data_IF_654367490478
#
_entry.id   IF_654367490478
#
_cell.length_a   1.000
_cell.length_b   1.000
_cell.length_c   1.000
_cell.angle_alpha   90.00
_cell.angle_beta   90.00
_cell.angle_gamma   90.00
#
_symmetry.space_group_name_H-M   'P 1'
#
loop_
_entity.id
_entity.type
_entity.pdbx_description
1 polymer ?
#
# COMPACT_ATOMS: atom_id res chain seq x y z
N UNK A 1 9.24 8.08 16.30
CA UNK A 1 9.39 6.76 16.97
C UNK A 1 8.44 5.72 17.12
N UNK A 2 8.01 5.33 15.39
CA UNK A 2 7.21 3.98 15.12
C UNK A 2 8.24 2.43 15.35
N UNK A 3 8.82 2.85 16.16
CA UNK A 3 10.09 1.17 16.14
C UNK A 3 9.81 0.83 18.06
N UNK A 4 9.37 1.34 18.61
CA UNK A 4 8.75 0.92 19.79
C UNK A 4 8.01 0.03 19.93
N UNK A 5 8.01 -1.05 21.19
CA UNK A 5 7.32 -1.72 21.39
C UNK A 5 6.19 -0.88 22.23
N UNK A 6 4.84 -0.20 21.60
CA UNK A 6 4.25 0.63 22.29
C UNK A 6 3.23 -0.36 23.01
N UNK A 7 2.95 -1.52 22.82
CA UNK A 7 2.46 -2.33 23.69
C UNK A 7 3.02 -3.61 24.06
N UNK A 8 3.38 -3.40 25.19
CA UNK A 8 3.71 -4.32 26.05
C UNK A 8 2.37 -5.11 26.93
N UNK A 9 2.89 -6.67 27.05
CA UNK A 9 1.57 -7.02 27.67
C UNK A 9 1.03 -6.43 29.11
N UNK A 10 2.59 -5.59 29.82
CA UNK A 10 2.26 -5.53 31.45
C UNK A 10 1.23 -4.43 31.20
N UNK A 11 1.47 -3.48 30.09
CA UNK A 11 0.83 -2.16 30.09
C UNK A 11 -0.97 -2.58 29.43
N UNK A 12 -1.03 -3.81 28.90
CA UNK A 12 -2.54 -4.34 28.21
C UNK A 12 -3.29 -5.43 29.13
N UNK A 13 -2.69 -5.80 30.09
CA UNK A 13 -3.29 -6.59 31.19
C UNK A 13 -4.42 -6.37 31.66
N UNK A 14 -4.68 -5.18 31.98
CA UNK A 14 -6.14 -4.07 32.69
C UNK A 14 -6.74 -4.40 32.01
N UNK A 15 -6.74 -4.38 30.42
CA UNK A 15 -8.14 -4.37 29.78
C UNK A 15 -7.90 -5.74 29.39
N UNK A 16 -7.51 -6.62 29.93
CA UNK A 16 -8.58 -8.39 29.43
C UNK A 16 -9.60 -7.99 29.53
N UNK A 17 -10.46 -8.75 28.39
CA UNK A 17 -9.72 -9.25 27.73
C UNK A 17 -10.03 -8.92 26.53
N UNK A 18 -9.90 -7.16 26.22
CA UNK A 18 -10.25 -6.94 24.64
C UNK A 18 -9.04 -7.26 23.61
N UNK A 19 -7.76 -6.67 24.59
CA UNK A 19 -6.47 -7.06 24.23
C UNK A 19 -5.75 -8.35 23.23
N UNK A 20 -5.89 -8.94 23.87
CA UNK A 20 -6.22 -10.65 23.40
C UNK A 20 -7.33 -11.06 22.66
N UNK A 21 -8.13 -10.26 22.48
CA UNK A 21 -9.32 -10.68 21.07
C UNK A 21 -8.67 -9.90 19.93
N UNK A 22 -7.98 -8.63 20.06
CA UNK A 22 -7.62 -8.34 19.38
C UNK A 22 -6.67 -8.86 18.54
N UNK A 23 -5.44 -9.42 19.80
CA UNK A 23 -4.26 -10.09 19.06
C UNK A 23 -4.52 -11.34 18.41
N UNK A 24 -5.38 -12.21 19.01
CA UNK A 24 -6.29 -13.60 18.14
C UNK A 24 -6.81 -12.98 17.25
N UNK A 25 -7.44 -11.99 16.60
CA UNK A 25 -8.18 -11.54 15.14
C UNK A 25 -6.96 -11.27 14.34
N UNK A 26 -5.71 -10.81 14.80
CA UNK A 26 -4.54 -10.17 14.15
C UNK A 26 -3.85 -11.40 13.65
N UNK A 27 -3.20 -12.46 14.53
CA UNK A 27 -2.88 -13.79 14.17
C UNK A 27 -3.62 -14.25 13.25
N UNK A 28 -4.74 -13.98 13.28
CA UNK A 28 -5.88 -15.03 12.35
C UNK A 28 -5.50 -14.13 10.61
N UNK A 29 -5.36 -12.55 10.71
CA UNK A 29 -5.52 -12.20 9.82
C UNK A 29 -3.80 -12.72 8.63
N UNK A 30 -3.31 -12.44 9.50
CA UNK A 30 -1.47 -12.86 9.25
C UNK A 30 -1.48 -14.66 8.83
N UNK A 31 -1.90 -14.99 9.50
CA UNK A 31 -2.28 -16.47 9.22
C UNK A 31 -3.04 -16.43 7.37
N UNK A 32 -4.21 -16.13 7.44
CA UNK A 32 -5.02 -15.94 6.14
C UNK A 32 -4.23 -15.46 4.96
N UNK A 33 -3.53 -14.35 5.41
CA UNK A 33 -2.83 -13.19 4.39
C UNK A 33 -1.54 -14.37 3.70
N UNK A 34 -1.09 -14.93 4.89
CA UNK A 34 -0.07 -15.70 4.16
C UNK A 34 -0.39 -17.09 3.54
N UNK A 35 -1.60 -17.57 3.93
CA UNK A 35 -2.03 -18.47 2.93
C UNK A 35 -2.56 -17.98 1.51
N UNK A 36 -3.27 -16.75 1.52
CA UNK A 36 -3.52 -16.65 0.46
C UNK A 36 -2.58 -15.69 -0.54
N UNK A 37 -1.45 -15.69 0.32
CA UNK A 37 -0.29 -15.23 -0.72
C UNK A 37 0.58 -16.41 -1.29
N UNK A 38 0.58 -17.91 -0.49
CA UNK A 38 0.66 -18.59 -1.21
C UNK A 38 0.39 -19.25 -2.24
N UNK A 39 -1.21 -19.34 -2.34
CA UNK A 39 -2.33 -19.63 -3.12
C UNK A 39 -2.25 -18.38 -4.55
N UNK A 40 -1.94 -17.67 -4.37
CA UNK A 40 -1.79 -16.19 -5.67
C UNK A 40 -0.60 -16.37 -6.10
N UNK A 41 0.64 -17.07 -5.41
CA UNK A 41 1.65 -17.36 -6.31
C UNK A 41 1.75 -18.48 -7.34
N UNK A 42 1.11 -19.85 -6.38
CA UNK A 42 0.87 -20.87 -7.51
C UNK A 42 -0.16 -20.73 -8.76
N UNK A 43 -0.76 -19.51 -8.28
CA UNK A 43 -1.55 -19.30 -9.48
C UNK A 43 -1.38 -18.47 -10.61
N UNK A 44 -0.44 -17.29 -10.38
CA UNK A 44 0.18 -16.49 -10.65
C UNK A 44 1.28 -17.47 -11.77
N UNK A 45 1.93 -18.28 -11.22
CA UNK A 45 3.17 -19.60 -11.73
C UNK A 45 2.22 -20.28 -12.89
N UNK A 46 1.41 -20.96 -12.47
CA UNK A 46 0.46 -21.36 -13.44
C UNK A 46 -0.27 -20.62 -14.60
N UNK A 47 -0.28 -19.65 -14.71
CA UNK A 47 -0.78 -18.60 -15.96
C UNK A 47 -0.15 -18.16 -16.83
N UNK A 48 -0.06 -19.00 -18.16
CA UNK A 48 0.72 -18.80 -19.07
C UNK A 48 0.28 -17.60 -20.11
N UNK A 49 -0.60 -17.41 -19.81
CA UNK A 49 -1.19 -16.09 -20.91
C UNK A 49 -0.56 -14.89 -20.04
N UNK A 50 -0.44 -14.74 -18.91
CA UNK A 50 0.06 -13.40 -18.46
C UNK A 50 1.04 -12.79 -18.79
N UNK A 51 0.91 -11.47 -18.72
CA UNK A 51 2.85 -11.28 -19.68
C UNK A 51 3.95 -10.95 -18.79
N UNK A 52 4.96 -10.67 -19.29
CA UNK A 52 6.38 -11.65 -18.62
C UNK A 52 5.97 -10.47 -17.14
N UNK A 53 6.20 -8.97 -17.80
CA UNK A 53 6.13 -7.87 -16.58
C UNK A 53 4.80 -8.00 -15.16
N UNK A 54 3.53 -8.04 -16.03
CA UNK A 54 2.46 -8.52 -14.73
C UNK A 54 3.06 -9.42 -14.24
N UNK A 55 3.21 -11.38 -14.18
CA UNK A 55 4.33 -11.83 -13.66
C UNK A 55 5.17 -11.03 -12.58
N UNK A 56 6.19 -10.57 -13.08
CA UNK A 56 7.27 -10.14 -12.11
C UNK A 56 7.15 -9.49 -10.83
N UNK A 57 6.24 -8.43 -11.18
CA UNK A 57 5.54 -7.73 -10.30
C UNK A 57 4.84 -8.29 -9.38
N UNK A 58 3.36 -9.05 -9.99
CA UNK A 58 3.27 -10.03 -9.12
C UNK A 58 3.94 -11.17 -7.97
N UNK A 59 4.21 -11.26 -8.61
CA UNK A 59 5.50 -12.17 -7.51
C UNK A 59 6.35 -11.41 -6.81
N UNK A 60 7.05 -10.05 -7.54
CA UNK A 60 7.76 -8.99 -6.61
C UNK A 60 7.03 -8.66 -5.04
N UNK A 61 5.58 -8.37 -5.52
CA UNK A 61 4.50 -7.69 -4.48
C UNK A 61 4.63 -8.94 -3.40
N UNK A 62 4.22 -10.06 -4.04
CA UNK A 62 3.73 -10.82 -3.22
C UNK A 62 5.29 -11.21 -1.77
N UNK A 63 6.21 -11.12 -2.65
CA UNK A 63 7.66 -11.55 -1.87
C UNK A 63 7.84 -10.12 -0.74
N UNK A 64 7.32 -8.76 -1.17
CA UNK A 64 7.41 -8.42 -0.04
C UNK A 64 6.68 -8.30 0.81
N UNK A 65 5.11 -9.11 0.58
CA UNK A 65 4.39 -8.97 1.52
C UNK A 65 4.74 -10.19 2.53
N UNK A 66 5.37 -11.14 1.71
CA UNK A 66 6.05 -12.21 2.97
C UNK A 66 7.04 -11.82 3.81
N UNK A 67 7.74 -10.99 3.24
CA UNK A 67 8.46 -10.36 4.14
C UNK A 67 8.43 -9.92 5.49
N UNK A 68 6.98 -8.70 4.55
CA UNK A 68 6.19 -7.48 6.03
C UNK A 68 5.32 -8.70 6.50
N UNK A 69 4.63 -9.91 6.43
CA UNK A 69 4.22 -10.60 7.14
C UNK A 69 4.89 -11.75 8.45
N UNK A 70 6.13 -12.24 7.99
CA UNK A 70 7.68 -12.81 8.98
C UNK A 70 8.02 -11.54 9.71
N UNK A 71 7.46 -10.21 9.44
CA UNK A 71 7.87 -9.03 9.98
C UNK A 71 7.20 -8.69 11.71
N UNK A 72 5.57 -8.89 10.76
CA UNK A 72 4.90 -8.45 11.90
C UNK A 72 4.14 -9.73 13.31
N UNK A 73 5.21 -11.06 12.46
CA UNK A 73 5.02 -12.17 12.92
C UNK A 73 6.32 -11.86 14.64
N UNK A 74 7.20 -11.27 13.88
CA UNK A 74 8.27 -10.70 14.76
C UNK A 74 8.03 -9.81 16.02
N UNK A 75 7.44 -9.06 15.38
CA UNK A 75 6.99 -7.78 16.11
C UNK A 75 5.93 -8.14 17.34
N UNK A 76 4.85 -9.54 16.83
CA UNK A 76 4.05 -9.56 17.91
C UNK A 76 4.54 -10.51 18.81
N UNK A 77 5.47 -11.34 18.39
CA UNK A 77 6.26 -11.96 19.15
C UNK A 77 6.84 -11.15 20.78
N UNK A 78 7.45 -10.14 19.76
CA UNK A 78 7.84 -8.74 21.05
C UNK A 78 7.10 -8.65 21.89
N UNK A 79 6.42 -7.77 21.17
CA UNK A 79 4.89 -7.02 22.06
C UNK A 79 4.21 -8.42 23.39
N UNK A 80 4.30 -9.81 22.81
CA UNK A 80 3.75 -10.75 23.82
C UNK A 80 4.82 -11.50 24.49
N UNK A 81 5.90 -10.90 24.44
CA UNK A 81 7.45 -11.56 24.91
C UNK A 81 7.97 -10.84 25.68
N UNK A 82 8.32 -9.75 24.87
CA UNK A 82 9.05 -8.94 24.85
C UNK A 82 9.76 -8.33 26.42
N UNK A 83 10.70 -7.83 26.09
CA UNK A 83 11.27 -6.62 27.86
C UNK A 83 10.10 -6.04 27.87
N UNK A 84 9.71 -5.38 29.38
CA UNK A 84 8.74 -3.96 29.82
C UNK A 84 9.69 -3.12 29.36
N UNK A 85 11.23 -2.84 29.81
CA UNK A 85 11.98 -1.89 29.36
C UNK A 85 12.17 -1.39 27.64
N UNK A 86 12.63 -0.68 27.40
CA UNK A 86 12.49 0.20 25.96
C UNK A 86 13.95 -0.49 25.43
N UNK A 87 13.73 -1.77 24.34
CA UNK A 87 14.92 -2.51 23.54
C UNK A 87 14.91 -1.75 22.30
N UNK A 88 15.27 -1.27 21.67
CA UNK A 88 15.17 -0.94 19.92
C UNK A 88 16.43 -2.37 19.37
N UNK A 89 15.74 -3.38 19.44
CA UNK A 89 16.57 -4.55 19.03
C UNK A 89 16.27 -4.37 17.41
N UNK A 90 17.46 -5.22 16.37
CA UNK A 90 17.50 -4.99 15.31
C UNK A 90 16.41 -5.74 14.35
N UNK A 91 16.26 -6.87 14.86
CA UNK A 91 14.39 -7.22 14.56
C UNK A 91 13.65 -6.51 14.20
N UNK A 92 12.68 -5.39 14.83
CA UNK A 92 12.31 -4.15 15.19
C UNK A 92 12.41 -3.17 14.38
N UNK A 93 13.25 -2.82 13.96
CA UNK A 93 14.16 -1.63 12.96
C UNK A 93 13.97 -2.86 11.71
N UNK A 94 14.73 -4.04 11.43
CA UNK A 94 14.13 -4.22 10.07
C UNK A 94 12.51 -4.48 9.85
N UNK A 95 11.54 -4.77 10.37
CA UNK A 95 10.32 -4.93 10.68
C UNK A 95 9.62 -3.70 10.20
N UNK A 96 9.72 -2.28 10.91
CA UNK A 96 9.35 -1.34 10.09
C UNK A 96 10.15 -0.80 9.11
N UNK A 97 11.43 -1.04 8.70
CA UNK A 97 12.06 -0.56 7.71
C UNK A 97 10.53 -1.69 6.42
N UNK A 98 10.54 -2.75 6.42
CA UNK A 98 9.68 -3.59 5.88
C UNK A 98 8.59 -2.86 5.25
N UNK A 99 7.94 -2.32 6.77
CA UNK A 99 6.35 -2.35 6.87
C UNK A 99 6.50 -0.75 6.38
N UNK A 100 7.86 -0.15 5.78
CA UNK A 100 7.55 1.48 5.12
C UNK A 100 7.30 1.39 3.65
N UNK A 101 8.54 0.08 3.52
CA UNK A 101 8.23 -0.72 1.69
C UNK A 101 7.29 -0.99 1.44
N UNK A 102 6.36 -2.04 1.87
CA UNK A 102 5.26 -2.72 1.79
C UNK A 102 3.91 -1.88 1.38
N UNK A 103 4.16 -0.04 2.76
CA UNK A 103 3.00 0.24 2.62
C UNK A 103 3.33 1.13 1.20
N UNK A 104 4.35 1.65 0.98
CA UNK A 104 4.91 2.28 -0.60
C UNK A 104 4.39 1.56 -1.27
N UNK A 105 5.33 0.42 -1.64
CA UNK A 105 4.99 -0.79 -2.48
C UNK A 105 2.91 -0.71 -3.19
N UNK A 106 2.49 -0.80 -1.92
CA UNK A 106 1.25 -0.51 -2.30
C UNK A 106 0.33 0.75 -2.82
N UNK A 107 0.82 0.89 -2.86
CA UNK A 107 0.73 2.85 -3.79
C UNK A 107 1.09 3.04 -5.50
N UNK A 108 1.95 2.06 -5.42
CA UNK A 108 2.50 1.92 -6.96
C UNK A 108 2.17 1.21 -8.13
N UNK A 109 1.24 0.91 -7.95
CA UNK A 109 0.95 -0.69 -8.86
C UNK A 109 0.38 0.30 -10.47
N UNK A 110 1.39 0.17 -11.42
CA UNK A 110 0.97 0.67 -12.57
C UNK A 110 1.62 -0.14 -14.09
N UNK A 111 0.76 -0.08 -14.92
CA UNK A 111 1.39 -0.73 -16.33
C UNK A 111 1.33 -0.31 -17.45
N UNK A 112 2.24 -0.39 -18.15
CA UNK A 112 2.20 0.51 -19.89
C UNK A 112 3.20 -0.07 -20.76
N UNK A 113 2.70 -0.48 -21.86
CA UNK A 113 2.88 -1.37 -22.65
C UNK A 113 4.04 -0.16 -24.20
N UNK A 114 5.48 -0.41 -23.67
CA UNK A 114 6.71 0.37 -24.90
C UNK A 114 8.07 -0.07 -24.24
N UNK A 115 8.66 -0.42 -24.98
CA UNK A 115 10.04 -0.39 -24.52
C UNK A 115 10.68 0.81 -24.07
N UNK A 116 10.17 2.04 -23.82
CA UNK A 116 10.57 2.78 -22.87
C UNK A 116 10.34 3.12 -21.71
N UNK A 117 9.05 2.37 -21.44
CA UNK A 117 8.10 2.45 -20.41
C UNK A 117 8.64 1.06 -19.31
N UNK A 118 9.80 0.32 -19.85
CA UNK A 118 10.35 -0.06 -19.02
C UNK A 118 11.24 0.47 -17.87
N UNK A 119 11.93 1.53 -18.64
CA UNK A 119 12.85 2.13 -17.86
C UNK A 119 12.00 2.91 -17.21
N UNK A 120 11.04 3.95 -17.66
CA UNK A 120 9.65 4.54 -16.46
C UNK A 120 9.64 3.56 -15.38
N UNK A 121 8.93 2.43 -15.46
CA UNK A 121 8.57 1.27 -14.61
C UNK A 121 9.77 0.98 -13.56
N UNK A 122 11.02 0.84 -13.82
CA UNK A 122 12.08 0.68 -13.18
C UNK A 122 12.69 2.05 -12.47
N UNK A 123 11.91 2.69 -12.89
CA UNK A 123 12.38 4.23 -12.49
C UNK A 123 11.33 4.77 -11.07
N UNK A 124 10.37 4.40 -11.64
CA UNK A 124 8.88 4.84 -10.82
C UNK A 124 8.79 3.18 -9.94
N UNK A 125 9.31 2.17 -9.95
CA UNK A 125 9.16 0.92 -8.77
C UNK A 125 10.79 1.72 -7.75
N UNK A 126 11.59 2.25 -8.49
CA UNK A 126 12.73 2.21 -7.81
C UNK A 126 12.39 3.71 -6.79
N UNK A 127 11.82 4.77 -7.21
CA UNK A 127 11.73 5.84 -6.85
C UNK A 127 11.06 5.13 -5.45
N UNK A 128 9.75 4.69 -5.36
CA UNK A 128 8.46 4.06 -4.97
C UNK A 128 9.48 2.99 -3.42
N UNK A 129 10.44 2.50 -4.01
CA UNK A 129 10.88 1.57 -3.12
C UNK A 129 12.54 2.46 -2.26
N UNK A 130 12.45 3.44 -2.71
CA UNK A 130 13.74 4.55 -2.14
C UNK A 130 13.31 5.78 -1.33
N UNK A 131 12.16 5.74 -1.94
CA UNK A 131 11.43 6.92 -1.09
C UNK A 131 10.75 6.81 0.45
N UNK A 132 10.39 5.40 0.75
CA UNK A 132 9.57 4.72 1.61
C UNK A 132 11.21 4.54 2.65
N UNK A 133 12.01 3.58 2.21
CA UNK A 133 13.32 2.93 2.69
C UNK A 133 13.93 3.91 3.44
N UNK A 134 14.36 4.96 2.71
CA UNK A 134 14.97 6.89 3.19
C UNK A 134 14.10 7.15 4.38
N UNK A 135 12.61 7.36 4.22
CA UNK A 135 11.85 7.62 5.25
C UNK A 135 11.82 7.08 6.22
N UNK A 136 11.90 5.59 6.34
CA UNK A 136 11.67 4.57 7.26
C UNK A 136 13.07 4.81 8.09
N UNK A 137 14.25 4.82 7.18
CA UNK A 137 15.78 4.64 8.29
C UNK A 137 15.60 6.04 8.76
N UNK A 138 15.06 7.38 8.22
CA UNK A 138 14.88 8.74 8.95
C UNK A 138 14.40 8.48 10.16
N UNK A 139 13.42 7.26 9.90
CA UNK A 139 12.30 7.51 10.89
C UNK A 139 13.02 6.20 12.71
N UNK A 140 13.75 5.46 11.61
CA UNK A 140 14.58 4.21 12.95
C UNK A 140 15.60 5.98 13.73
N UNK A 141 16.87 6.18 12.80
CA UNK A 141 17.57 6.97 13.54
C UNK A 141 17.29 8.71 14.56
N UNK A 142 15.79 9.06 14.18
CA UNK A 142 15.23 9.44 14.75
C UNK A 142 15.02 11.34 14.20
N UNK A 143 15.63 10.99 13.12
CA UNK A 143 15.80 12.43 12.29
C UNK A 143 14.26 12.93 11.71
N UNK A 144 13.63 12.05 11.84
CA UNK A 144 12.18 12.46 11.94
C UNK A 144 11.16 12.04 12.44
N UNK A 145 10.21 12.75 13.01
CA UNK A 145 8.67 12.16 13.89
C UNK A 145 7.88 11.64 13.16
N UNK A 146 6.92 10.84 13.55
CA UNK A 146 5.80 10.14 12.72
C UNK A 146 4.83 11.38 12.52
N UNK A 147 4.67 12.12 12.55
CA UNK A 147 3.82 13.20 12.49
C UNK A 147 4.57 13.90 11.11
N UNK A 148 5.60 14.32 11.10
CA UNK A 148 6.34 14.53 9.79
C UNK A 148 5.91 13.51 8.60
N UNK A 149 6.21 12.66 8.47
CA UNK A 149 5.76 11.37 7.74
C UNK A 149 4.01 11.31 7.13
N UNK A 150 3.51 11.59 7.98
CA UNK A 150 1.89 11.82 7.86
C UNK A 150 1.73 13.35 6.92
N UNK A 151 2.33 14.03 7.41
CA UNK A 151 2.59 15.31 7.00
C UNK A 151 2.93 15.53 5.33
N UNK A 152 4.09 14.59 5.18
CA UNK A 152 4.87 14.43 3.75
C UNK A 152 3.53 13.47 2.89
N UNK A 153 2.84 12.22 3.55
CA UNK A 153 2.10 11.75 2.97
C UNK A 153 0.63 12.68 2.58
N UNK A 154 0.46 13.06 3.20
CA UNK A 154 -0.91 14.17 2.92
C UNK A 154 -0.64 15.06 1.96
N UNK A 155 0.37 15.65 2.02
CA UNK A 155 1.16 16.33 0.94
C UNK A 155 1.13 16.24 -0.59
N UNK A 156 1.60 14.79 -0.49
CA UNK A 156 1.43 13.89 -1.84
C UNK A 156 0.27 13.63 -2.07
N UNK A 157 -0.11 13.29 -0.96
CA UNK A 157 -1.82 12.59 -1.84
C UNK A 157 -2.71 14.08 -2.20
N UNK A 158 -2.42 15.46 -1.81
CA UNK A 158 -3.13 16.75 -2.08
C UNK A 158 -2.83 16.80 -3.20
N UNK A 159 -1.34 17.27 -3.48
CA UNK A 159 -0.82 17.33 -4.97
C UNK A 159 -1.28 16.63 -5.70
N UNK A 160 -0.87 15.01 -5.96
CA UNK A 160 -1.29 13.93 -6.79
C UNK A 160 -1.98 13.74 -7.06
N UNK A 161 -3.38 13.79 -5.93
CA UNK A 161 -4.67 13.71 -6.57
C UNK A 161 -5.06 14.73 -7.70
N UNK A 162 -5.39 16.32 -7.41
CA UNK A 162 -5.32 17.11 -8.42
C UNK A 162 -4.76 17.02 -9.28
N UNK A 163 -3.05 17.18 -9.89
CA UNK A 163 -2.53 16.52 -11.04
C UNK A 163 -3.00 15.08 -11.70
N UNK A 164 -3.74 14.52 -11.18
CA UNK A 164 -4.29 13.43 -11.76
C UNK A 164 -5.22 13.41 -12.38
N UNK A 165 -6.31 13.96 -11.73
CA UNK A 165 -7.67 14.58 -11.52
C UNK A 165 -7.52 15.51 -12.98
N UNK A 166 -7.01 16.42 -13.02
CA UNK A 166 -6.11 17.17 -14.37
C UNK A 166 -5.85 16.85 -15.62
N UNK A 167 -5.09 16.15 -15.97
CA UNK A 167 -4.34 15.50 -16.26
C UNK A 167 -5.83 14.22 -17.38
N UNK A 168 -5.98 13.80 -16.06
CA UNK A 168 -7.22 12.97 -16.68
C UNK A 168 -8.56 13.82 -17.47
N UNK A 169 -8.76 14.60 -17.18
CA UNK A 169 -9.55 16.02 -17.82
C UNK A 169 -9.26 16.46 -19.29
N UNK A 170 -7.68 16.74 -19.14
CA UNK A 170 -7.10 16.90 -20.00
C UNK A 170 -6.87 16.17 -21.46
N UNK A 171 -6.85 14.94 -21.30
CA UNK A 171 -7.19 13.59 -21.96
C UNK A 171 -8.69 13.60 -22.61
N UNK A 172 -9.18 13.58 -21.37
CA UNK A 172 -10.57 13.62 -22.21
C UNK A 172 -11.24 14.92 -22.85
N UNK A 173 -10.44 15.91 -22.76
CA UNK A 173 -10.75 16.94 -23.54
C UNK A 173 -10.33 16.78 -25.00
N UNK A 174 -9.21 16.56 -25.01
CA UNK A 174 -8.20 16.47 -26.56
C UNK A 174 -9.25 15.02 -27.29
N UNK A 175 -9.36 14.06 -26.25
CA UNK A 175 -10.16 13.33 -26.89
C UNK A 175 -11.81 13.15 -27.66
N UNK A 176 -12.50 14.54 -26.86
CA UNK A 176 -13.74 15.33 -27.70
C UNK A 176 -13.44 16.35 -28.32
N UNK A 177 -12.26 16.61 -28.04
CA UNK A 177 -11.79 17.65 -29.66
C UNK A 177 -11.50 17.06 -30.97
N UNK A 178 -11.16 15.75 -31.05
CA UNK A 178 -10.77 14.92 -31.62
C UNK A 178 -12.10 13.92 -32.36
N UNK A 179 -12.99 14.66 -31.92
CA UNK A 179 -14.21 13.59 -32.45
C UNK A 179 -15.45 14.66 -32.36
N UNK A 180 -14.79 16.30 -32.85
CA UNK A 180 -15.41 17.40 -33.23
C UNK A 180 -15.28 17.29 -34.88
N UNK A 181 -14.48 16.51 -35.26
CA UNK A 181 -14.57 16.65 -36.95
C UNK A 181 -13.27 16.15 -37.68
N UNK A 182 -12.90 14.87 -38.07
CA UNK A 182 -11.73 15.19 -39.02
C UNK A 182 -11.06 16.30 -39.71
N UNK A 183 -10.44 16.63 -39.67
CA UNK A 183 -9.64 17.86 -40.77
C UNK A 183 -8.91 16.77 -41.35
N UNK A 184 -9.19 17.03 -42.52
CA UNK A 184 -7.99 16.29 -43.77
C UNK A 184 -6.67 16.76 -43.24
N UNK A 185 -5.25 15.95 -43.11
CA UNK A 185 -4.12 15.87 -42.91
C UNK A 185 -3.88 16.28 -41.07
N UNK A 186 -4.91 16.72 -40.50
CA UNK A 186 -4.38 16.56 -39.15
C UNK A 186 -4.63 15.32 -38.30
N UNK A 187 -5.39 14.63 -38.86
CA UNK A 187 -5.51 13.49 -38.37
C UNK A 187 -3.95 12.05 -37.86
N UNK A 188 -3.74 12.14 -37.07
CA UNK A 188 -2.43 10.89 -36.85
C UNK A 188 -3.45 9.58 -35.98
N UNK A 189 -3.76 8.41 -36.65
CA UNK A 189 -4.07 7.10 -36.23
C UNK A 189 -3.13 6.93 -34.67
N UNK A 190 -1.75 7.02 -34.68
CA UNK A 190 -0.99 6.92 -33.48
C UNK A 190 -1.28 7.72 -32.72
N UNK A 191 -1.96 8.61 -33.04
CA UNK A 191 -1.89 9.89 -32.00
C UNK A 191 -3.15 9.33 -31.08
N UNK A 192 -4.47 9.06 -31.94
CA UNK A 192 -5.64 8.47 -31.06
C UNK A 192 -5.27 7.37 -30.59
N UNK A 193 -4.34 6.49 -30.77
CA UNK A 193 -4.15 4.66 -30.19
C UNK A 193 -3.78 5.25 -29.01
N UNK A 194 -2.38 6.52 -28.46
CA UNK A 194 -2.16 6.47 -27.44
C UNK A 194 -2.63 7.30 -26.57
N UNK A 195 -3.57 8.27 -27.04
CA UNK A 195 -4.51 9.39 -26.40
C UNK A 195 -5.90 7.96 -25.62
N UNK A 196 -5.96 7.04 -26.37
CA UNK A 196 -7.27 6.28 -25.93
C UNK A 196 -6.52 5.00 -24.62
N UNK A 197 -5.15 5.02 -25.00
CA UNK A 197 -4.57 3.99 -24.10
C UNK A 197 -4.36 4.47 -22.79
N UNK A 198 -3.59 6.04 -23.31
CA UNK A 198 -3.69 6.66 -21.65
C UNK A 198 -5.02 7.00 -20.66
N UNK A 199 -6.30 6.90 -21.69
CA UNK A 199 -7.35 7.45 -20.85
C UNK A 199 -7.85 5.92 -20.17
N UNK A 200 -7.54 4.77 -20.92
CA UNK A 200 -7.83 3.49 -20.24
C UNK A 200 -7.25 3.43 -19.39
N UNK A 201 -5.83 3.61 -18.99
CA UNK A 201 -4.43 3.65 -17.85
C UNK A 201 -5.03 4.38 -17.05
N UNK A 202 -5.73 5.36 -17.22
CA UNK A 202 -6.07 6.27 -15.83
C UNK A 202 -7.16 6.45 -15.64
N UNK A 203 -8.13 5.31 -15.87
CA UNK A 203 -9.42 4.91 -15.89
C UNK A 203 -9.19 3.29 -14.62
N UNK A 204 -8.19 2.76 -15.24
CA UNK A 204 -7.65 1.80 -14.40
C UNK A 204 -7.51 2.24 -12.75
N UNK A 205 -6.21 3.51 -13.15
CA UNK A 205 -5.55 4.30 -11.95
C UNK A 205 -7.18 4.16 -10.90
N UNK A 206 -8.01 5.36 -11.68
CA UNK A 206 -9.05 5.72 -10.58
C UNK A 206 -9.86 4.53 -10.22
N UNK A 207 -10.32 3.79 -10.21
CA UNK A 207 -10.46 2.64 -9.50
C UNK A 207 -9.63 1.57 -8.73
N UNK A 208 -8.16 2.02 -8.80
CA UNK A 208 -7.32 1.23 -7.89
C UNK A 208 -7.17 2.30 -6.97
N UNK A 209 -6.97 3.37 -7.27
CA UNK A 209 -6.86 4.61 -6.16
C UNK A 209 -7.79 5.09 -5.00
N UNK A 210 -9.63 4.62 -5.41
CA UNK A 210 -10.51 4.78 -4.69
C UNK A 210 -10.97 3.98 -3.27
N UNK A 211 -10.69 2.35 -3.60
CA UNK A 211 -9.96 1.27 -2.33
C UNK A 211 -8.59 1.59 -1.97
N UNK A 212 -7.76 1.98 -2.16
CA UNK A 212 -6.47 2.43 -1.93
C UNK A 212 -7.17 3.49 -0.84
N UNK A 213 -7.59 4.90 -1.19
CA UNK A 213 -7.93 5.55 -0.08
C UNK A 213 -8.68 5.63 0.72
N UNK A 214 -9.15 4.37 0.71
CA UNK A 214 -10.54 4.01 2.03
C UNK A 214 -9.65 3.05 2.71
N UNK A 215 -8.67 2.44 1.90
CA UNK A 215 -7.42 1.86 3.28
C UNK A 215 -6.68 2.55 3.76
N UNK A 216 -6.53 3.88 3.18
CA UNK A 216 -5.08 4.36 3.95
C UNK A 216 -6.24 5.34 5.22
N UNK A 217 -7.88 5.53 4.93
CA UNK A 217 -8.24 5.96 6.09
C UNK A 217 -7.93 5.97 7.86
N UNK A 218 -8.10 4.21 7.71
CA UNK A 218 -7.95 4.32 9.28
C UNK A 218 -6.76 4.48 9.89
N UNK A 219 -5.25 4.23 9.07
CA UNK A 219 -4.05 4.54 9.73
C UNK A 219 -4.15 6.37 9.72
N UNK A 220 -4.82 6.99 9.24
CA UNK A 220 -4.56 8.91 9.31
C UNK A 220 -5.60 8.90 10.46
N UNK A 221 -6.31 7.96 10.90
CA UNK A 221 -7.37 8.68 11.99
C UNK A 221 -6.51 7.72 13.23
N UNK A 222 -6.48 6.34 13.41
CA UNK A 222 -5.46 5.97 14.88
C UNK A 222 -4.23 6.65 15.07
N UNK A 223 -3.68 7.38 14.24
CA UNK A 223 -1.79 7.46 14.70
C UNK A 223 -2.60 8.52 15.01
N UNK A 224 -3.03 9.94 14.54
CA UNK A 224 -2.95 11.37 15.72
C UNK A 224 -3.66 10.86 16.49
N UNK A 225 -4.54 9.89 16.93
CA UNK A 225 -4.59 9.93 17.83
C UNK A 225 -4.32 9.43 19.03
N UNK A 226 -3.24 8.36 18.76
CA UNK A 226 -2.52 7.70 19.88
C UNK A 226 -1.31 9.47 19.84
N UNK A 227 -0.91 9.90 19.04
CA UNK A 227 0.19 10.87 19.21
C UNK A 227 -0.14 12.38 20.02
N UNK A 228 -1.73 12.39 19.76
CA UNK A 228 -2.34 13.80 20.43
C UNK A 228 -2.68 13.26 22.32
N UNK A 229 -2.95 12.13 21.92
CA UNK A 229 -3.33 11.65 23.60
C UNK A 229 -2.02 11.46 24.46
N UNK A 230 -1.89 12.70 25.48
CA UNK A 230 -0.66 11.86 26.48
C UNK A 230 -0.51 11.12 27.58
N UNK A 231 0.36 10.62 27.88
CA UNK A 231 0.55 9.29 28.29
C UNK A 231 0.12 10.17 29.90
N UNK A 232 -0.94 9.25 30.94
CA UNK A 232 -0.72 9.68 32.20
C UNK A 232 -2.12 10.45 32.66
N UNK A 233 -2.97 11.28 31.82
CA UNK A 233 -4.04 11.49 31.94
C UNK A 233 -5.57 10.74 32.19
N UNK A 234 -5.41 9.25 32.55
CA UNK A 234 -6.29 8.32 32.76
C UNK A 234 -7.08 7.85 31.01
N UNK A 235 -6.71 8.37 30.02
CA UNK A 235 -7.26 7.77 28.90
C UNK A 235 -6.04 6.95 27.69
N UNK A 236 -5.35 6.36 28.69
CA UNK A 236 -4.12 5.80 28.21
C UNK A 236 -4.92 4.22 27.61
N UNK A 237 -5.69 3.61 28.04
CA UNK A 237 -6.74 2.85 27.39
C UNK A 237 -7.45 3.03 26.19
N UNK A 238 -7.63 4.08 25.31
CA UNK A 238 -7.80 4.61 24.20
C UNK A 238 -6.48 4.73 23.94
N UNK A 239 -5.45 4.59 23.82
CA UNK A 239 -4.32 5.21 23.50
C UNK A 239 -3.76 4.07 22.57
N UNK A 240 -4.14 2.89 23.81
CA UNK A 240 -3.53 1.80 23.45
C UNK A 240 -4.19 0.99 22.33
N UNK A 241 -5.62 1.43 22.47
CA UNK A 241 -6.56 0.69 21.74
C UNK A 241 -6.17 1.32 20.46
N UNK A 242 -6.08 2.79 19.98
CA UNK A 242 -5.21 3.18 18.89
C UNK A 242 -4.44 2.61 17.97
N UNK A 243 -3.38 2.06 18.99
CA UNK A 243 -2.13 1.56 18.96
C UNK A 243 -2.72 0.20 17.79
N UNK A 244 -3.62 -0.41 18.90
CA UNK A 244 -3.50 -2.07 18.36
C UNK A 244 -4.64 -1.84 17.39
N UNK A 245 -5.70 -1.45 16.98
CA UNK A 245 -5.84 -0.93 15.52
C UNK A 245 -5.75 -0.73 14.61
N UNK A 246 -4.78 1.01 15.09
CA UNK A 246 -3.79 1.00 13.63
C UNK A 246 -2.84 -0.57 13.07
N UNK A 247 -2.61 -1.58 14.33
CA UNK A 247 -1.67 -2.29 13.84
C UNK A 247 -2.13 -3.17 13.43
N UNK A 248 -3.83 -3.67 14.11
CA UNK A 248 -4.54 -4.65 13.25
C UNK A 248 -4.79 -4.47 11.56
N UNK A 249 -4.63 -3.48 11.48
CA UNK A 249 -5.82 -2.82 10.37
C UNK A 249 -4.12 -2.65 9.38
N UNK A 250 -3.22 -2.51 9.81
CA UNK A 250 -1.91 -3.27 8.88
C UNK A 250 -2.21 -4.54 8.71
N UNK A 251 -2.30 -5.36 9.52
CA UNK A 251 -2.22 -6.89 9.01
C UNK A 251 -3.47 -7.03 8.35
N UNK A 252 -4.72 -6.75 8.62
CA UNK A 252 -6.23 -6.90 7.68
C UNK A 252 -5.88 -6.40 5.99
N UNK A 253 -4.97 -5.33 5.61
CA UNK A 253 -4.83 -5.25 4.25
C UNK A 253 -3.62 -5.97 3.57
N UNK A 254 -3.26 -6.84 3.81
CA UNK A 254 -2.04 -7.42 3.49
C UNK A 254 -3.24 -8.55 2.01
N UNK A 255 -4.32 -9.02 2.17
CA UNK A 255 -5.09 -9.36 0.94
C UNK A 255 -5.74 -8.98 0.26
N UNK A 256 -6.28 -7.46 0.47
CA UNK A 256 -6.85 -6.90 -0.77
C UNK A 256 -6.04 -6.62 -2.28
N UNK A 257 -5.05 -6.64 -2.21
CA UNK A 257 -4.05 -6.73 -3.25
C UNK A 257 -4.28 -7.63 -4.66
N UNK A 258 -4.64 -8.64 -4.05
CA UNK A 258 -4.86 -9.83 -4.59
C UNK A 258 -6.14 -9.88 -5.51
N UNK A 259 -6.89 -9.74 -4.56
CA UNK A 259 -8.83 -9.99 -5.20
C UNK A 259 -9.20 -8.88 -6.14
N UNK A 260 -8.19 -7.32 -6.18
CA UNK A 260 -8.27 -6.03 -6.91
C UNK A 260 -7.93 -6.82 -8.29
N UNK A 261 -6.91 -6.95 -8.25
CA UNK A 261 -5.71 -7.34 -9.38
C UNK A 261 -6.93 -9.01 -10.31
N UNK A 262 -7.26 -9.56 -9.26
CA UNK A 262 -8.07 -10.47 -9.58
C UNK A 262 -9.01 -10.27 -10.61
N UNK A 263 -10.18 -9.55 -10.43
CA UNK A 263 -11.34 -8.55 -10.35
C UNK A 263 -11.08 -7.74 -11.45
N UNK A 264 -9.55 -7.01 -11.72
CA UNK A 264 -9.56 -6.13 -12.99
C UNK A 264 -8.97 -7.61 -13.89
N UNK A 265 -8.29 -8.45 -13.88
CA UNK A 265 -7.80 -9.70 -14.96
C UNK A 265 -8.96 -10.20 -15.46
N UNK A 266 -9.84 -10.55 -14.45
CA UNK A 266 -10.99 -11.16 -15.20
C UNK A 266 -11.68 -10.09 -15.89
N UNK A 267 -12.55 -9.34 -15.95
CA UNK A 267 -13.40 -8.40 -16.24
C UNK A 267 -12.36 -7.71 -17.73
N UNK A 268 -11.18 -7.82 -17.71
CA UNK A 268 -10.64 -7.54 -19.17
C UNK A 268 -10.63 -9.32 -19.84
N UNK A 269 -9.92 -10.17 -19.72
CA UNK A 269 -9.69 -11.51 -19.80
C UNK A 269 -11.05 -11.55 -20.79
N UNK A 270 -12.55 -11.49 -19.81
CA UNK A 270 -13.67 -12.13 -20.87
C UNK A 270 -14.20 -10.95 -21.76
N UNK A 271 -13.74 -9.43 -21.35
CA UNK A 271 -14.57 -8.54 -22.65
C UNK A 271 -13.57 -8.62 -23.66
N UNK A 272 -13.36 -9.58 -24.65
CA UNK A 272 -12.28 -9.29 -26.05
C UNK A 272 -12.91 -7.97 -26.78
N UNK A 273 -12.01 -7.87 -27.50
CA UNK A 273 -12.21 -6.64 -27.94
C UNK A 273 -13.27 -6.35 -28.78
N UNK A 274 -13.91 -5.14 -28.26
CA UNK A 274 -15.10 -4.43 -29.14
C UNK A 274 -15.05 -4.59 -30.79
N UNK A 275 -15.51 -5.76 -31.32
CA UNK A 275 -15.08 -5.10 -32.71
C UNK A 275 -15.94 -4.58 -33.55
#
# INVERSE_FOLDING_TARGET
MYFVNYLNRNKTDPYYPAFEIIYGVELTFIVASFIAGIVLICLTYRTTKLHRLIRLRLISGLINDLVFIVSRLLVMHHEYFGPTEYVETAPLIFGSIMKQIFLGYMTSLYESGANSTLLFFLLQEALLFCIPAALGYMLVHEYITSMHIIYCFAVIVLIGAPLLAFVYRMNVRVTRELKRGAVIHRYSIRRTYQIKENLWMLTAFKRIARPLVIVCIPPFIFSPIYQRVPPGIGYDGLRFFAVSMYDLWLSANIPETGDTYFAMLSNDLMKGPPI
#
